data_IF_184241656080
#
_entry.id   IF_184241656080
#
_cell.length_a   1.000
_cell.length_b   1.000
_cell.length_c   1.000
_cell.angle_alpha   90.00
_cell.angle_beta   90.00
_cell.angle_gamma   90.00
#
_symmetry.space_group_name_H-M   'P 1'
#
loop_
_entity.id
_entity.type
_entity.pdbx_description
1 polymer ?
#
# COMPACT_ATOMS: atom_id res chain seq x y z
N UNK A 1 21.40 2.25 9.57
CA UNK A 1 22.55 2.76 10.54
C UNK A 1 22.11 1.73 11.91
N UNK A 2 22.95 1.49 12.57
CA UNK A 2 23.01 0.72 13.41
C UNK A 2 22.13 1.29 14.91
N UNK A 3 20.96 1.23 15.31
CA UNK A 3 20.41 1.66 16.64
C UNK A 3 20.24 0.30 17.85
N UNK A 4 20.01 0.25 18.83
CA UNK A 4 19.63 -0.24 19.95
C UNK A 4 18.45 0.29 20.56
N UNK A 5 17.32 -0.48 19.87
CA UNK A 5 15.95 0.33 20.30
C UNK A 5 15.46 0.58 22.03
N UNK A 6 16.47 -0.46 22.46
CA UNK A 6 16.64 -0.42 24.37
C UNK A 6 17.62 0.09 24.81
N UNK A 7 18.24 0.78 24.62
CA UNK A 7 19.88 1.24 25.19
C UNK A 7 19.80 1.14 26.48
N UNK A 8 18.98 1.40 27.39
CA UNK A 8 18.69 1.50 28.59
C UNK A 8 19.07 -0.28 29.38
N UNK A 9 18.78 -0.80 28.34
CA UNK A 9 19.11 -2.32 29.35
C UNK A 9 20.76 -2.67 29.26
N UNK A 10 21.55 -1.80 28.59
CA UNK A 10 22.72 -2.07 29.45
C UNK A 10 22.91 -1.83 30.42
N UNK A 11 22.03 -0.94 31.59
CA UNK A 11 22.02 -1.05 32.81
C UNK A 11 22.24 -1.76 33.64
N UNK A 12 21.71 -3.16 32.75
CA UNK A 12 21.43 -4.48 33.51
C UNK A 12 22.76 -5.51 33.94
N UNK A 13 24.05 -4.67 32.85
CA UNK A 13 25.53 -5.29 32.81
C UNK A 13 25.82 -5.54 33.98
N UNK A 14 25.80 -4.89 35.08
CA UNK A 14 26.41 -4.98 36.29
C UNK A 14 26.03 -5.64 37.53
N UNK A 15 24.75 -6.29 37.08
CA UNK A 15 23.90 -7.27 37.67
C UNK A 15 24.30 -9.01 38.43
N UNK A 16 25.33 -9.46 37.61
CA UNK A 16 26.13 -10.36 38.23
C UNK A 16 26.77 -10.20 39.38
N UNK A 17 27.37 -8.89 39.03
CA UNK A 17 27.92 -8.03 40.45
C UNK A 17 27.39 -8.15 41.63
N UNK A 18 26.41 -7.47 41.48
CA UNK A 18 25.38 -7.02 42.38
C UNK A 18 25.01 -8.22 43.01
N UNK A 19 24.72 -9.42 42.52
CA UNK A 19 23.73 -10.92 42.74
C UNK A 19 25.18 -11.63 43.93
N UNK A 20 26.36 -11.69 43.11
CA UNK A 20 27.67 -11.96 43.76
C UNK A 20 27.96 -11.08 44.95
N UNK A 21 27.49 -10.02 44.84
CA UNK A 21 27.95 -9.32 46.41
C UNK A 21 26.87 -9.29 47.34
N UNK A 22 25.96 -8.78 46.83
CA UNK A 22 24.14 -9.48 47.73
C UNK A 22 24.01 -10.57 48.20
N UNK A 23 24.40 -11.63 47.75
CA UNK A 23 24.20 -12.92 48.05
C UNK A 23 25.46 -13.46 48.16
N UNK A 24 25.52 -13.77 49.83
CA UNK A 24 26.81 -15.42 50.40
C UNK A 24 26.27 -16.06 49.39
N UNK A 25 27.79 -16.75 48.94
CA UNK A 25 27.78 -17.93 48.43
C UNK A 25 26.49 -19.33 49.22
N UNK A 26 26.47 -19.53 48.35
CA UNK A 26 25.99 -20.99 48.99
C UNK A 26 26.77 -21.52 49.42
N UNK A 27 26.21 -21.79 50.80
CA UNK A 27 26.74 -22.43 51.92
C UNK A 27 27.06 -23.74 51.30
N UNK A 28 28.54 -24.63 50.66
CA UNK A 28 28.45 -25.77 50.62
C UNK A 28 28.37 -26.44 51.62
N UNK A 29 26.94 -27.17 51.20
CA UNK A 29 26.58 -28.12 52.42
C UNK A 29 27.15 -29.30 51.94
N UNK A 30 28.54 -29.29 52.49
CA UNK A 30 29.59 -30.52 52.41
C UNK A 30 28.57 -31.51 53.04
N UNK A 31 27.86 -32.43 52.45
CA UNK A 31 27.41 -33.57 52.92
C UNK A 31 27.93 -34.07 53.91
N UNK A 32 27.04 -34.28 55.18
CA UNK A 32 27.17 -34.85 56.76
C UNK A 32 28.88 -35.12 56.71
N UNK A 33 29.77 -34.30 57.36
CA UNK A 33 30.94 -34.57 57.85
C UNK A 33 30.70 -36.24 59.07
N UNK A 34 31.09 -37.48 58.13
CA UNK A 34 31.28 -38.37 58.86
C UNK A 34 32.57 -37.74 59.70
N UNK A 35 32.57 -38.31 60.90
CA UNK A 35 33.91 -37.99 61.50
C UNK A 35 34.43 -39.32 61.62
N UNK A 36 35.23 -39.81 60.60
CA UNK A 36 36.35 -41.31 60.60
C UNK A 36 37.76 -40.80 62.00
N UNK A 37 37.91 -41.74 62.35
CA UNK A 37 39.05 -41.44 63.16
C UNK A 37 40.54 -41.54 62.79
N UNK A 38 40.53 -40.99 61.19
CA UNK A 38 41.70 -41.55 60.48
C UNK A 38 42.32 -40.23 60.27
N UNK A 39 41.98 -39.63 60.08
CA UNK A 39 42.17 -38.31 59.36
C UNK A 39 43.53 -37.64 59.18
N UNK A 40 44.39 -38.27 59.68
CA UNK A 40 46.09 -38.11 59.77
C UNK A 40 46.40 -38.36 58.65
N UNK A 41 46.32 -39.37 57.73
CA UNK A 41 46.55 -40.27 56.30
C UNK A 41 46.12 -40.01 55.23
N UNK A 42 45.30 -38.82 55.24
CA UNK A 42 44.41 -38.97 54.35
C UNK A 42 44.74 -37.11 54.07
N UNK A 43 45.56 -36.05 55.04
CA UNK A 43 45.89 -35.03 54.60
C UNK A 43 47.16 -34.66 53.80
N UNK A 44 47.75 -35.85 53.41
CA UNK A 44 48.66 -36.09 52.33
C UNK A 44 48.33 -35.59 50.59
N UNK A 45 46.89 -35.79 50.68
CA UNK A 45 46.37 -35.22 49.01
C UNK A 45 46.49 -33.56 49.01
N UNK A 46 47.19 -33.23 48.28
CA UNK A 46 47.75 -31.65 48.20
C UNK A 46 46.03 -31.26 47.63
N UNK A 47 45.60 -30.26 48.32
CA UNK A 47 44.43 -29.13 47.98
C UNK A 47 44.72 -28.67 46.53
N UNK A 48 44.28 -29.25 45.69
CA UNK A 48 44.45 -28.79 44.30
C UNK A 48 43.65 -27.62 44.22
N UNK A 49 44.88 -26.62 44.92
CA UNK A 49 43.61 -25.10 44.85
C UNK A 49 44.83 -24.53 43.56
N UNK A 50 44.50 -25.33 42.74
CA UNK A 50 44.67 -25.04 41.15
C UNK A 50 43.64 -24.47 40.50
N UNK A 51 43.00 -23.24 40.26
CA UNK A 51 42.11 -23.10 39.22
C UNK A 51 42.14 -23.67 38.02
N UNK A 52 41.28 -25.10 37.98
CA UNK A 52 41.36 -25.52 36.52
C UNK A 52 41.70 -24.67 35.54
N UNK A 53 42.21 -24.85 34.70
CA UNK A 53 41.90 -23.74 33.38
C UNK A 53 40.49 -24.14 33.00
N UNK A 54 39.94 -24.78 32.97
CA UNK A 54 38.43 -25.13 32.72
C UNK A 54 37.37 -24.50 33.76
N UNK A 55 37.67 -24.33 34.51
CA UNK A 55 36.93 -23.24 36.05
C UNK A 55 37.06 -21.96 35.13
N UNK A 56 38.25 -21.39 34.72
CA UNK A 56 38.32 -19.98 34.47
C UNK A 56 37.91 -19.94 33.08
N UNK A 57 37.68 -21.08 32.22
CA UNK A 57 37.32 -20.87 31.03
C UNK A 57 35.70 -20.08 31.14
N UNK A 58 35.03 -21.32 32.08
CA UNK A 58 33.53 -21.43 32.06
C UNK A 58 33.38 -19.97 32.63
N UNK A 59 34.14 -19.07 33.34
CA UNK A 59 33.90 -17.90 34.40
C UNK A 59 33.53 -16.77 32.65
N UNK A 60 34.61 -17.07 32.12
CA UNK A 60 34.43 -16.49 30.53
C UNK A 60 33.85 -16.65 29.85
N UNK A 61 33.39 -17.68 29.62
CA UNK A 61 31.79 -18.02 28.98
C UNK A 61 31.10 -17.37 29.06
N UNK A 62 31.12 -17.53 30.96
CA UNK A 62 29.67 -17.13 31.39
C UNK A 62 29.35 -15.54 31.26
N UNK A 63 30.58 -14.84 31.10
CA UNK A 63 30.68 -13.46 30.96
C UNK A 63 30.33 -12.70 29.90
N UNK A 64 30.72 -13.52 28.52
CA UNK A 64 30.58 -13.22 27.71
C UNK A 64 29.32 -13.62 26.98
N UNK A 65 29.16 -14.91 27.73
CA UNK A 65 26.96 -15.05 27.41
C UNK A 65 26.35 -13.97 28.02
N UNK A 66 26.58 -13.75 29.53
CA UNK A 66 25.87 -12.49 29.55
C UNK A 66 26.07 -11.45 28.87
N UNK A 67 26.89 -10.66 28.42
CA UNK A 67 27.22 -9.92 27.73
C UNK A 67 26.07 -10.04 26.52
N UNK A 68 26.51 -11.17 25.64
CA UNK A 68 25.58 -11.24 24.43
C UNK A 68 23.89 -11.45 24.59
N UNK A 69 23.47 -11.76 26.48
CA UNK A 69 22.62 -11.80 26.26
C UNK A 69 21.44 -10.77 26.59
N UNK A 70 22.46 -9.61 27.50
CA UNK A 70 21.85 -8.57 27.15
C UNK A 70 22.20 -7.51 25.70
N UNK A 71 22.86 -7.93 25.09
CA UNK A 71 22.79 -7.14 23.53
C UNK A 71 21.91 -7.69 22.73
N UNK A 72 21.92 -8.71 23.18
CA UNK A 72 20.17 -9.38 22.53
C UNK A 72 19.09 -8.97 23.24
N UNK A 73 19.14 -8.41 24.36
CA UNK A 73 17.85 -8.26 25.19
C UNK A 73 17.80 -6.86 24.32
N UNK A 74 18.55 -5.88 24.36
CA UNK A 74 18.76 -4.37 23.77
C UNK A 74 18.33 -4.46 22.65
N UNK A 75 17.69 -4.92 21.90
CA UNK A 75 16.85 -5.09 20.51
C UNK A 75 18.21 -4.73 19.68
N UNK A 76 19.01 -5.05 19.16
CA UNK A 76 19.58 -4.39 17.81
C UNK A 76 18.85 -4.61 16.38
N UNK A 77 18.56 -3.03 15.60
CA UNK A 77 18.03 -3.13 14.52
C UNK A 77 18.83 -2.61 13.92
N UNK A 78 18.76 -2.75 12.72
CA UNK A 78 19.19 -2.56 11.50
C UNK A 78 18.25 -1.59 10.78
N UNK A 79 18.31 0.07 10.70
CA UNK A 79 17.64 0.76 10.59
C UNK A 79 18.00 0.87 9.13
N UNK A 80 17.24 0.82 7.78
CA UNK A 80 17.54 0.80 6.28
C UNK A 80 17.52 2.52 5.89
N UNK A 81 17.56 2.41 4.97
CA UNK A 81 17.39 3.74 4.43
C UNK A 81 16.02 4.30 4.58
N UNK A 82 15.24 5.48 4.68
CA UNK A 82 14.10 6.24 4.39
C UNK A 82 13.20 5.98 3.29
N UNK A 83 12.39 4.99 2.97
CA UNK A 83 11.63 5.13 1.94
C UNK A 83 10.83 5.66 1.88
N UNK A 84 10.08 6.60 0.85
CA UNK A 84 9.25 7.51 0.72
C UNK A 84 7.84 6.16 0.86
N UNK A 85 7.10 6.05 1.71
CA UNK A 85 5.56 5.46 1.08
C UNK A 85 5.33 6.44 0.50
N UNK A 86 4.20 5.77 -0.53
CA UNK A 86 3.91 6.77 -1.27
C UNK A 86 2.85 7.32 -0.55
N UNK A 87 3.03 8.56 -0.38
CA UNK A 87 2.12 9.06 0.01
C UNK A 87 0.62 9.72 -0.57
N UNK A 88 -0.25 8.95 0.27
CA UNK A 88 -1.74 9.32 -0.93
C UNK A 88 -1.91 10.62 -1.59
N UNK A 89 -2.13 11.07 -2.59
CA UNK A 89 -1.93 11.88 -3.85
C UNK A 89 -3.28 12.41 -3.56
N UNK A 90 -4.27 11.19 -4.25
CA UNK A 90 -5.39 11.59 -4.58
C UNK A 90 -6.75 10.56 -4.66
N UNK A 91 -7.72 10.31 -3.80
CA UNK A 91 -8.32 9.56 -4.38
C UNK A 91 -9.64 9.45 -5.35
N UNK A 92 -8.92 8.81 -6.71
CA UNK A 92 -9.82 9.03 -8.12
C UNK A 92 -10.51 7.98 -8.13
N UNK A 93 -12.12 8.19 -8.69
CA UNK A 93 -12.94 7.17 -9.49
C UNK A 93 -12.96 6.94 -10.68
N UNK A 94 -12.45 6.25 -11.72
CA UNK A 94 -12.98 6.32 -12.78
C UNK A 94 -14.50 5.75 -13.21
N UNK A 95 -15.33 6.12 -13.76
CA UNK A 95 -16.29 5.92 -13.61
C UNK A 95 -16.77 5.80 -15.66
N UNK A 96 -16.87 4.17 -15.62
CA UNK A 96 -16.71 4.25 -17.53
C UNK A 96 -18.17 3.41 -17.79
N UNK A 97 -18.55 4.05 -18.83
CA UNK A 97 -19.68 3.85 -19.76
C UNK A 97 -19.44 2.36 -20.68
N UNK A 98 -20.82 1.47 -20.70
CA UNK A 98 -20.68 0.24 -21.52
C UNK A 98 -22.17 0.14 -22.16
N UNK A 99 -22.64 1.32 -22.44
CA UNK A 99 -23.95 0.80 -23.25
C UNK A 99 -23.64 0.80 -24.67
N UNK A 100 -24.65 0.74 -25.18
CA UNK A 100 -24.60 0.32 -26.76
C UNK A 100 -24.07 0.92 -27.49
N UNK A 101 -24.24 2.43 -27.43
CA UNK A 101 -23.62 3.66 -28.24
C UNK A 101 -21.78 3.61 -28.12
N UNK A 102 -21.64 2.94 -27.34
CA UNK A 102 -19.95 2.40 -26.73
C UNK A 102 -19.24 1.44 -27.95
N UNK A 103 -19.88 1.45 -28.58
CA UNK A 103 -19.77 0.13 -29.78
C UNK A 103 -19.27 0.79 -31.17
N UNK A 104 -19.83 1.78 -30.95
CA UNK A 104 -19.86 3.00 -32.35
C UNK A 104 -18.47 2.67 -32.70
N UNK A 105 -18.11 2.69 -33.74
CA UNK A 105 -16.92 2.57 -34.60
C UNK A 105 -16.25 3.75 -35.10
N UNK A 106 -16.47 5.17 -34.28
CA UNK A 106 -16.03 6.74 -35.00
C UNK A 106 -14.90 6.90 -33.99
N UNK A 107 -13.84 6.42 -33.51
CA UNK A 107 -13.02 6.70 -32.52
C UNK A 107 -11.67 6.32 -33.85
N UNK A 108 -10.53 7.40 -33.48
CA UNK A 108 -9.28 6.41 -34.22
C UNK A 108 -8.25 6.65 -32.91
N UNK A 109 -7.73 5.05 -32.80
CA UNK A 109 -6.33 5.55 -32.22
C UNK A 109 -4.96 4.52 -33.12
N UNK A 110 -4.12 5.35 -33.24
CA UNK A 110 -2.61 5.24 -34.35
C UNK A 110 -3.34 4.84 -35.10
N UNK A 111 -3.99 5.95 -36.15
CA UNK A 111 -4.55 5.94 -37.77
C UNK A 111 -5.64 4.91 -37.43
N UNK A 112 -6.03 3.70 -36.65
CA UNK A 112 -6.52 2.70 -36.60
C UNK A 112 -8.44 3.43 -36.38
N UNK A 113 -9.67 2.56 -37.10
CA UNK A 113 -10.75 3.39 -36.59
C UNK A 113 -11.18 2.19 -35.83
N UNK A 114 -11.64 2.51 -34.27
CA UNK A 114 -11.81 1.41 -33.26
C UNK A 114 -12.93 2.06 -32.66
N UNK A 115 -13.94 0.95 -32.03
CA UNK A 115 -15.17 1.75 -31.29
C UNK A 115 -14.39 2.52 -30.03
N UNK A 116 -15.45 3.13 -29.22
CA UNK A 116 -15.36 4.22 -28.12
C UNK A 116 -15.10 3.15 -26.74
N UNK A 117 -15.54 1.92 -26.92
CA UNK A 117 -15.22 1.65 -25.64
C UNK A 117 -13.66 1.42 -25.43
N UNK A 118 -12.75 0.69 -26.63
CA UNK A 118 -11.71 0.38 -27.14
C UNK A 118 -10.65 1.52 -26.41
N UNK A 119 -10.95 2.68 -27.46
CA UNK A 119 -10.47 4.21 -26.98
C UNK A 119 -10.29 4.79 -25.75
N UNK A 120 -11.31 4.36 -25.19
CA UNK A 120 -11.34 4.39 -23.67
C UNK A 120 -10.57 3.54 -22.54
N UNK A 121 -10.46 2.60 -22.86
CA UNK A 121 -9.34 1.73 -22.18
C UNK A 121 -8.12 1.60 -22.93
N UNK A 122 -7.86 2.23 -23.90
CA UNK A 122 -6.54 2.74 -24.16
C UNK A 122 -5.99 4.03 -23.47
N UNK A 123 -6.78 4.76 -23.29
CA UNK A 123 -6.67 5.88 -22.91
C UNK A 123 -6.45 6.30 -21.48
N UNK A 124 -7.83 5.59 -20.62
CA UNK A 124 -8.17 5.29 -19.33
C UNK A 124 -6.56 4.14 -18.61
N UNK A 125 -6.21 3.60 -19.66
CA UNK A 125 -5.34 2.32 -19.22
C UNK A 125 -3.77 2.93 -19.12
N UNK A 126 -3.81 4.12 -19.93
CA UNK A 126 -2.42 5.22 -20.14
C UNK A 126 -2.14 5.93 -18.77
N UNK A 127 -3.70 6.58 -18.80
CA UNK A 127 -3.72 7.04 -17.45
C UNK A 127 -3.60 6.57 -16.15
N UNK A 128 -4.13 5.26 -16.13
CA UNK A 128 -3.62 4.17 -14.84
C UNK A 128 -2.06 4.09 -14.67
N UNK A 129 -1.51 3.87 -15.82
CA UNK A 129 0.07 3.56 -16.01
C UNK A 129 0.96 4.94 -15.81
N UNK A 130 0.83 6.00 -16.00
CA UNK A 130 0.95 7.55 -15.12
C UNK A 130 1.23 8.00 -13.90
N UNK A 131 0.20 7.38 -13.66
CA UNK A 131 -0.50 8.04 -12.22
C UNK A 131 1.14 7.15 -11.01
N UNK A 132 1.61 8.22 -10.09
CA UNK A 132 2.09 7.67 -8.74
C UNK A 132 1.26 8.16 -8.02
N UNK A 133 1.72 7.11 -6.54
CA UNK A 133 0.33 8.07 -5.33
C UNK A 133 -0.77 7.84 -5.13
N UNK A 134 -1.31 8.08 -6.33
CA UNK A 134 -3.24 7.88 -6.14
C UNK A 134 -3.29 6.67 -5.88
N UNK A 135 -4.58 6.86 -4.97
CA UNK A 135 -5.55 5.66 -5.17
C UNK A 135 -6.64 5.64 -6.30
N UNK A 136 -6.63 4.21 -6.90
CA UNK A 136 -7.79 4.54 -8.12
C UNK A 136 -8.75 3.31 -7.94
N UNK A 137 -10.25 3.77 -8.16
CA UNK A 137 -10.98 2.70 -8.30
C UNK A 137 -12.16 2.92 -9.47
N UNK A 138 -12.28 1.78 -9.53
CA UNK A 138 -13.27 1.91 -10.88
C UNK A 138 -14.95 1.44 -11.09
N UNK A 139 -15.69 2.21 -11.74
CA UNK A 139 -17.06 1.88 -11.78
C UNK A 139 -17.59 1.61 -12.93
N UNK A 140 -18.26 0.73 -13.28
CA UNK A 140 -18.59 0.91 -14.66
C UNK A 140 -20.18 0.77 -14.46
N UNK A 141 -20.95 1.46 -16.20
CA UNK A 141 -22.03 1.75 -16.12
C UNK A 141 -22.26 1.33 -17.47
N UNK A 142 -24.51 1.50 -17.27
CA UNK A 142 -25.04 0.88 -18.57
C UNK A 142 -26.38 1.66 -17.56
N UNK A 143 -26.85 -0.14 -18.17
CA UNK A 143 -28.31 0.29 -16.86
C UNK A 143 -28.55 0.76 -15.71
N UNK A 144 -27.41 0.28 -14.95
CA UNK A 144 -26.95 0.18 -13.78
C UNK A 144 -25.20 0.76 -13.63
N UNK A 145 -25.16 0.94 -12.73
CA UNK A 145 -23.51 1.47 -12.20
C UNK A 145 -23.45 0.35 -11.00
N UNK A 146 -22.05 -0.26 -11.25
CA UNK A 146 -21.77 -1.32 -10.34
C UNK A 146 -20.01 -0.84 -9.79
N UNK A 147 -19.85 -1.04 -8.91
CA UNK A 147 -18.42 -0.98 -8.78
C UNK A 147 -17.38 -2.22 -8.83
N UNK A 148 -16.64 -2.19 -9.94
CA UNK A 148 -15.51 -2.96 -10.75
C UNK A 148 -14.34 -3.33 -9.77
N UNK A 149 -14.19 -2.47 -9.01
CA UNK A 149 -13.12 -2.35 -7.96
C UNK A 149 -12.76 -0.98 -7.62
N UNK A 150 -12.60 -1.39 -5.98
CA UNK A 150 -12.94 -0.60 -4.92
C UNK A 150 -11.41 0.15 -5.03
N UNK A 151 -11.27 1.45 -4.00
CA UNK A 151 -10.22 2.27 -4.57
C UNK A 151 -9.23 1.69 -3.79
N UNK A 152 -7.54 1.45 -4.45
CA UNK A 152 -6.77 0.61 -4.29
C UNK A 152 -5.38 1.43 -5.13
N UNK A 153 -4.23 1.37 -4.54
CA UNK A 153 -3.09 1.61 -4.59
C UNK A 153 -2.48 0.27 -5.92
N UNK A 154 -3.40 -0.83 -6.52
CA UNK A 154 -2.88 -1.22 -7.43
C UNK A 154 -3.42 -0.72 -8.84
N UNK A 155 -3.21 -0.27 -9.29
CA UNK A 155 -3.26 0.49 -10.52
C UNK A 155 -3.62 -0.73 -11.65
N UNK A 156 -1.85 -1.47 -11.33
CA UNK A 156 -2.23 -2.52 -12.51
C UNK A 156 -3.34 -3.85 -12.56
N UNK A 157 -3.88 -4.02 -11.17
CA UNK A 157 -4.51 -4.78 -11.31
C UNK A 157 -6.29 -4.09 -11.84
N UNK A 158 -6.39 -2.47 -11.05
CA UNK A 158 -7.35 -1.52 -12.13
C UNK A 158 -7.51 -1.76 -13.48
N UNK A 159 -6.38 -1.21 -13.68
CA UNK A 159 -6.10 -1.43 -15.72
C UNK A 159 -6.38 -3.29 -16.29
N UNK A 160 -6.22 -4.04 -15.61
CA UNK A 160 -6.39 -5.42 -15.96
C UNK A 160 -8.03 -5.56 -15.87
N UNK A 161 -8.73 -5.32 -14.96
CA UNK A 161 -10.22 -4.86 -14.70
C UNK A 161 -10.62 -4.27 -15.71
N UNK A 162 -9.99 -2.95 -16.07
CA UNK A 162 -10.95 -2.23 -17.32
C UNK A 162 -10.39 -3.04 -18.55
N UNK A 163 -9.51 -3.31 -18.46
CA UNK A 163 -8.71 -4.25 -20.09
C UNK A 163 -10.63 -5.10 -20.09
N UNK A 164 -10.92 -5.96 -19.12
CA UNK A 164 -11.57 -7.06 -19.46
C UNK A 164 -13.25 -6.49 -19.54
N UNK A 165 -13.67 -5.05 -18.79
CA UNK A 165 -14.93 -4.59 -19.19
C UNK A 165 -15.33 -4.98 -20.80
N UNK A 166 -16.76 -4.85 -21.00
CA UNK A 166 -17.31 -5.00 -22.29
C UNK A 166 -18.20 -4.68 -22.52
N UNK A 167 -18.67 -4.23 -23.42
CA UNK A 167 -20.16 -3.68 -23.98
C UNK A 167 -21.63 -4.47 -23.42
N UNK A 168 -22.31 -3.92 -22.97
CA UNK A 168 -23.68 -4.76 -22.53
C UNK A 168 -23.48 -5.31 -21.28
N UNK A 169 -22.20 -5.42 -21.15
CA UNK A 169 -22.23 -6.17 -19.17
C UNK A 169 -23.13 -5.16 -18.33
N UNK A 170 -23.35 -4.16 -18.64
CA UNK A 170 -24.11 -3.22 -17.56
C UNK A 170 -25.48 -2.91 -17.77
N UNK A 171 -25.92 -3.78 -19.47
CA UNK A 171 -26.90 -3.22 -19.91
C UNK A 171 -26.82 -2.25 -21.27
N UNK A 172 -27.68 -1.99 -22.06
CA UNK A 172 -27.40 -1.30 -23.35
C UNK A 172 -27.49 0.29 -23.27
N UNK A 173 -28.35 0.55 -21.84
CA UNK A 173 -28.94 2.27 -21.87
C UNK A 173 -27.35 2.97 -20.70
N UNK A 174 -27.91 3.99 -20.38
CA UNK A 174 -26.92 4.72 -19.83
C UNK A 174 -27.67 5.66 -18.31
N UNK A 175 -26.84 5.22 -17.55
CA UNK A 175 -27.12 5.86 -15.96
C UNK A 175 -25.98 6.48 -15.05
N UNK A 176 -25.95 7.43 -15.69
CA UNK A 176 -24.85 8.60 -15.25
C UNK A 176 -25.23 8.95 -13.93
N UNK A 177 -26.41 9.08 -13.09
CA UNK A 177 -26.65 9.91 -12.22
C UNK A 177 -26.54 8.70 -10.97
N UNK A 178 -26.61 7.31 -11.81
CA UNK A 178 -26.64 6.23 -10.94
C UNK A 178 -24.68 6.05 -10.24
N UNK A 179 -24.11 6.30 -11.39
CA UNK A 179 -22.71 5.83 -11.48
C UNK A 179 -21.95 7.02 -10.58
N UNK A 180 -22.39 8.53 -10.76
CA UNK A 180 -22.32 9.67 -9.60
C UNK A 180 -22.52 9.44 -8.52
N UNK A 181 -23.95 8.71 -7.82
CA UNK A 181 -24.31 8.57 -6.60
C UNK A 181 -23.57 7.22 -6.04
N UNK A 182 -22.90 6.55 -7.03
CA UNK A 182 -22.46 4.71 -6.38
C UNK A 182 -20.77 5.47 -6.08
N UNK A 183 -20.13 6.65 -6.96
CA UNK A 183 -18.61 6.73 -6.73
C UNK A 183 -18.66 7.64 -5.62
N UNK A 184 -19.68 8.56 -5.58
CA UNK A 184 -20.00 9.35 -4.24
C UNK A 184 -20.05 8.48 -2.57
N UNK A 185 -20.54 7.61 -3.10
CA UNK A 185 -20.64 6.73 -1.73
C UNK A 185 -19.53 6.35 -1.65
N UNK A 186 -18.94 5.76 -2.47
CA UNK A 186 -17.58 4.78 -2.02
C UNK A 186 -16.37 6.17 -1.51
N UNK A 187 -16.32 7.25 -2.45
CA UNK A 187 -15.22 8.18 -2.06
C UNK A 187 -15.80 8.63 -0.19
N UNK A 188 -16.58 9.04 -0.46
CA UNK A 188 -17.03 9.28 1.32
C UNK A 188 -16.90 8.44 2.51
N UNK A 189 -16.56 6.85 2.00
CA UNK A 189 -15.98 5.98 3.01
C UNK A 189 -14.61 6.50 3.53
N UNK A 190 -13.95 7.48 3.02
CA UNK A 190 -12.57 8.02 3.54
C UNK A 190 -12.51 9.61 3.65
N UNK A 191 -12.42 10.14 4.69
CA UNK A 191 -12.34 11.47 5.22
C UNK A 191 -11.33 12.26 4.31
N UNK A 192 -10.49 11.70 3.15
CA UNK A 192 -9.59 12.49 2.39
C UNK A 192 -9.86 13.96 1.64
N UNK A 193 -9.43 14.68 1.83
CA UNK A 193 -10.04 16.21 1.25
C UNK A 193 -9.66 16.30 -0.44
N UNK A 194 -9.22 15.32 -1.26
CA UNK A 194 -9.51 15.11 -2.36
C UNK A 194 -9.69 14.22 -3.38
N UNK A 195 -10.90 13.84 -3.37
CA UNK A 195 -12.02 12.95 -3.75
C UNK A 195 -12.10 13.60 -5.41
N UNK A 196 -11.78 12.31 -6.38
CA UNK A 196 -12.41 13.00 -7.70
C UNK A 196 -12.60 12.26 -8.37
N UNK A 197 -13.52 12.55 -9.32
CA UNK A 197 -14.58 11.72 -10.28
C UNK A 197 -14.34 11.74 -11.74
N UNK A 198 -13.71 11.11 -12.42
CA UNK A 198 -13.91 11.20 -13.60
C UNK A 198 -14.73 10.21 -14.36
N UNK A 199 -15.40 10.94 -15.17
CA UNK A 199 -17.11 10.61 -15.56
C UNK A 199 -16.57 10.76 -16.89
N UNK A 200 -17.04 8.97 -17.61
CA UNK A 200 -16.80 8.82 -19.15
C UNK A 200 -17.88 8.20 -20.04
N UNK A 201 -17.73 9.16 -21.01
CA UNK A 201 -19.46 8.31 -21.42
C UNK A 201 -19.31 9.13 -23.01
N UNK A 202 -20.29 8.51 -23.65
CA UNK A 202 -20.73 9.04 -24.96
C UNK A 202 -22.20 9.06 -25.30
N UNK A 203 -23.29 9.32 -24.39
CA UNK A 203 -24.23 9.00 -24.58
C UNK A 203 -25.15 10.24 -23.42
N UNK A 204 -26.57 10.55 -23.72
CA UNK A 204 -27.03 10.95 -22.88
C UNK A 204 -27.58 10.16 -21.48
N UNK A 205 -28.08 10.54 -20.35
CA UNK A 205 -28.94 9.59 -19.58
C UNK A 205 -30.31 9.33 -20.07
N UNK A 206 -30.26 7.89 -19.94
CA UNK A 206 -31.50 7.54 -20.64
C UNK A 206 -32.04 5.99 -19.61
N UNK A 207 -31.49 5.75 -18.39
CA UNK A 207 -31.63 4.98 -17.67
C UNK A 207 -31.16 5.61 -16.24
N UNK A 208 -31.57 4.52 -15.01
CA UNK A 208 -31.15 4.75 -13.33
C UNK A 208 -32.46 5.64 -12.64
N UNK A 209 -31.99 5.52 -11.35
CA UNK A 209 -33.40 5.55 -10.24
C UNK A 209 -33.36 7.36 -10.10
N UNK A 210 -31.51 7.77 -10.38
CA UNK A 210 -30.74 9.37 -9.89
C UNK A 210 -30.92 9.68 -10.92
N UNK A 211 -31.34 11.31 -11.25
CA UNK A 211 -31.17 12.17 -12.05
C UNK A 211 -29.72 12.72 -12.44
N UNK A 212 -29.22 12.70 -13.82
CA UNK A 212 -27.99 13.29 -13.27
C UNK A 212 -27.71 14.65 -12.20
N UNK A 213 -29.06 15.29 -12.51
CA UNK A 213 -28.36 17.05 -11.79
C UNK A 213 -28.74 16.65 -10.37
N UNK A 214 -29.54 16.39 -10.11
CA UNK A 214 -29.61 15.65 -8.49
C UNK A 214 -28.54 14.70 -8.35
N UNK A 215 -27.74 14.02 -8.92
CA UNK A 215 -26.42 13.69 -8.50
C UNK A 215 -25.25 14.27 -8.44
N UNK A 216 -25.36 15.38 -9.80
CA UNK A 216 -24.07 16.05 -9.40
C UNK A 216 -24.56 17.36 -8.04
N UNK A 217 -25.91 17.76 -7.83
CA UNK A 217 -25.46 18.48 -6.58
C UNK A 217 -25.48 18.16 -5.16
N UNK A 218 -25.63 16.84 -5.60
CA UNK A 218 -25.04 16.41 -3.96
C UNK A 218 -23.70 15.50 -4.01
N UNK A 219 -23.11 15.50 -5.11
CA UNK A 219 -21.69 15.70 -5.41
C UNK A 219 -21.09 16.72 -4.73
N UNK A 220 -21.83 18.19 -5.50
CA UNK A 220 -20.79 19.20 -5.07
C UNK A 220 -20.98 19.51 -3.48
N UNK A 221 -22.31 19.08 -2.51
CA UNK A 221 -22.44 19.55 -1.44
C UNK A 221 -21.24 18.75 -0.55
N UNK A 222 -21.03 17.56 -1.17
CA UNK A 222 -20.04 16.76 -0.29
C UNK A 222 -19.11 17.09 -1.24
N UNK A 223 -18.26 18.16 -1.97
CA UNK A 223 -17.18 18.08 -2.35
C UNK A 223 -16.35 17.29 -3.22
N UNK A 224 -17.14 16.77 -4.04
CA UNK A 224 -17.01 15.75 -4.81
C UNK A 224 -16.57 16.33 -6.25
N UNK A 225 -15.37 16.53 -6.67
CA UNK A 225 -15.71 17.18 -7.60
C UNK A 225 -15.23 16.36 -9.32
N UNK A 226 -16.11 16.50 -9.93
CA UNK A 226 -16.43 15.62 -10.88
C UNK A 226 -16.26 16.06 -12.89
N UNK A 227 -14.92 15.60 -12.91
CA UNK A 227 -14.45 15.43 -14.76
C UNK A 227 -15.03 15.07 -15.66
N UNK A 228 -15.80 15.55 -16.40
CA UNK A 228 -16.66 14.59 -17.13
C UNK A 228 -15.67 14.71 -18.79
N UNK A 229 -15.65 13.81 -19.23
CA UNK A 229 -15.19 13.56 -20.58
C UNK A 229 -16.31 12.73 -21.80
N UNK A 230 -16.51 13.46 -22.57
CA UNK A 230 -17.13 13.42 -23.71
C UNK A 230 -16.70 12.62 -24.39
N UNK A 231 -17.28 11.03 -24.84
CA UNK A 231 -15.97 10.20 -26.22
C UNK A 231 -17.53 10.35 -27.39
N UNK A 232 -16.46 10.70 -28.53
CA UNK A 232 -17.60 10.57 -29.99
C UNK A 232 -16.76 11.72 -30.48
N UNK A 233 -16.69 11.43 -31.71
CA UNK A 233 -16.15 11.82 -33.28
C UNK A 233 -17.17 13.52 -33.59
N UNK A 234 -16.78 14.03 -34.08
CA UNK A 234 -17.08 15.67 -34.48
C UNK A 234 -17.51 15.06 -35.94
N UNK A 235 -18.78 15.65 -36.73
CA UNK A 235 -19.61 15.05 -37.80
C UNK A 235 -18.67 15.21 -38.89
N UNK A 236 -18.38 14.34 -39.41
CA UNK A 236 -17.44 13.98 -40.80
C UNK A 236 -18.73 14.06 -41.70
N UNK A 237 -18.38 15.26 -42.38
CA UNK A 237 -19.01 15.00 -43.88
C UNK A 237 -18.55 14.10 -44.44
N UNK A 238 -19.21 12.49 -44.66
CA UNK A 238 -18.60 11.81 -45.54
C UNK A 238 -19.14 11.89 -47.08
N UNK A 239 -18.45 11.58 -48.03
CA UNK A 239 -18.62 11.81 -49.56
C UNK A 239 -19.64 10.86 -50.03
N UNK A 240 -20.61 10.64 -50.13
CA UNK A 240 -20.68 9.74 -50.60
C UNK A 240 -21.38 9.86 -52.83
N UNK A 241 -21.27 8.96 -53.34
CA UNK A 241 -21.86 8.65 -54.41
C UNK A 241 -22.35 9.61 -55.22
N UNK A 242 -23.60 9.69 -54.19
CA UNK A 242 -24.62 10.73 -54.80
C UNK A 242 -25.06 11.90 -54.05
N UNK A 243 -24.07 12.59 -53.47
CA UNK A 243 -23.79 13.86 -52.71
C UNK A 243 -23.10 14.09 -51.60
N UNK A 244 -23.33 14.92 -50.84
CA UNK A 244 -22.70 14.94 -49.36
C UNK A 244 -24.23 14.31 -47.95
N UNK A 245 -23.53 13.17 -47.64
CA UNK A 245 -23.76 12.95 -46.43
C UNK A 245 -24.02 13.47 -45.11
N UNK A 246 -24.42 13.87 -44.44
CA UNK A 246 -24.24 14.67 -43.19
C UNK A 246 -24.81 13.49 -42.32
N UNK A 247 -24.20 11.94 -42.18
CA UNK A 247 -24.10 11.61 -40.65
C UNK A 247 -23.84 12.16 -39.23
N UNK A 248 -24.77 12.96 -38.79
CA UNK A 248 -24.71 13.48 -37.47
C UNK A 248 -24.48 12.35 -36.42
N UNK A 249 -23.59 11.62 -36.29
CA UNK A 249 -23.15 10.53 -35.34
C UNK A 249 -22.87 11.03 -34.13
N UNK A 250 -23.11 12.68 -33.76
CA UNK A 250 -22.70 13.48 -32.22
C UNK A 250 -23.70 13.73 -32.00
N UNK A 251 -25.18 13.36 -32.23
CA UNK A 251 -26.44 13.92 -31.97
C UNK A 251 -26.67 12.97 -30.87
N UNK A 252 -25.89 11.93 -30.28
CA UNK A 252 -26.68 11.14 -28.79
C UNK A 252 -25.83 12.02 -27.79
N UNK A 253 -24.82 12.39 -28.30
CA UNK A 253 -23.70 13.43 -26.76
C UNK A 253 -24.13 14.21 -26.40
N UNK A 254 -24.87 14.39 -25.10
CA UNK A 254 -25.35 15.38 -24.39
C UNK A 254 -24.45 16.45 -23.49
N UNK A 255 -23.60 16.81 -24.17
CA UNK A 255 -22.56 18.13 -24.12
C UNK A 255 -22.89 19.07 -22.84
N UNK A 256 -24.33 19.51 -23.08
CA UNK A 256 -24.49 20.50 -22.29
C UNK A 256 -24.85 19.94 -20.82
N UNK A 257 -25.19 18.61 -20.84
CA UNK A 257 -25.69 17.89 -19.66
C UNK A 257 -24.20 17.65 -18.73
N UNK A 258 -22.98 17.51 -19.72
CA UNK A 258 -21.36 17.11 -19.14
C UNK A 258 -21.05 18.13 -18.76
N UNK A 259 -21.10 19.05 -19.31
CA UNK A 259 -20.95 20.72 -18.99
C UNK A 259 -21.45 21.13 -17.58
N UNK A 260 -22.58 20.95 -16.93
CA UNK A 260 -23.59 21.57 -16.16
C UNK A 260 -22.96 20.64 -15.07
N UNK A 261 -22.47 19.21 -15.29
CA UNK A 261 -22.09 18.59 -13.85
C UNK A 261 -20.40 18.48 -13.53
N UNK A 262 -20.09 18.79 -14.67
CA UNK A 262 -18.58 19.66 -14.50
C UNK A 262 -18.60 20.45 -13.90
N UNK A 263 -19.50 21.85 -14.07
CA UNK A 263 -19.58 23.30 -13.67
C UNK A 263 -20.11 23.43 -12.27
N UNK A 264 -21.44 22.66 -11.86
CA UNK A 264 -21.64 22.46 -10.67
C UNK A 264 -20.55 21.64 -9.73
N UNK A 265 -20.11 20.25 -10.13
CA UNK A 265 -19.11 20.08 -9.18
C UNK A 265 -17.69 21.07 -9.06
N UNK A 266 -17.33 22.21 -9.63
CA UNK A 266 -15.77 22.62 -9.90
C UNK A 266 -15.39 21.91 -10.64
N UNK A 267 -15.12 20.86 -11.25
CA UNK A 267 -14.32 20.44 -12.28
C UNK A 267 -14.49 20.89 -14.15
N UNK A 268 -13.93 20.00 -14.14
CA UNK A 268 -14.37 20.73 -16.05
C UNK A 268 -15.00 19.56 -17.37
N UNK A 269 -15.28 19.89 -18.26
CA UNK A 269 -15.82 19.34 -19.49
C UNK A 269 -14.37 18.71 -20.49
N UNK A 270 -14.56 18.06 -20.91
CA UNK A 270 -13.58 17.78 -21.65
C UNK A 270 -14.03 16.78 -23.23
N UNK A 271 -13.79 17.12 -23.72
CA UNK A 271 -14.31 16.47 -25.36
C UNK A 271 -12.97 15.13 -25.79
N UNK A 272 -13.10 13.94 -25.51
CA UNK A 272 -12.19 13.13 -25.87
C UNK A 272 -12.27 13.13 -27.65
N UNK A 273 -11.70 13.73 -28.77
CA UNK A 273 -11.79 13.68 -30.13
C UNK A 273 -10.57 12.65 -30.62
N UNK A 274 -9.44 12.33 -30.14
CA UNK A 274 -8.17 11.46 -30.34
C UNK A 274 -7.56 11.33 -29.06
N UNK A 275 -6.44 10.19 -29.24
CA UNK A 275 -5.57 9.76 -27.91
C UNK A 275 -4.95 11.25 -27.16
N UNK A 276 -4.42 12.27 -27.92
CA UNK A 276 -3.16 13.33 -27.65
C UNK A 276 -3.83 14.22 -26.91
N UNK A 277 -5.21 14.72 -27.25
CA UNK A 277 -6.16 15.21 -26.74
C UNK A 277 -6.33 15.36 -25.23
N UNK A 278 -6.99 13.71 -25.39
CA UNK A 278 -7.01 13.36 -23.56
C UNK A 278 -5.63 13.47 -22.80
N UNK A 279 -4.71 13.00 -23.49
CA UNK A 279 -3.55 12.94 -22.38
C UNK A 279 -3.55 14.36 -22.13
N UNK A 280 -3.79 15.90 -23.16
CA UNK A 280 -3.63 17.13 -21.98
C UNK A 280 -4.74 17.50 -21.23
N UNK A 281 -5.74 16.37 -20.94
CA UNK A 281 -7.00 16.67 -19.95
C UNK A 281 -6.62 16.13 -19.06
N UNK A 282 -5.72 14.99 -18.82
CA UNK A 282 -4.69 14.06 -17.60
C UNK A 282 -3.46 15.52 -17.27
N UNK A 283 -2.80 16.15 -18.07
CA UNK A 283 -1.80 17.20 -17.34
C UNK A 283 -2.65 18.08 -16.99
N UNK A 284 -3.85 18.54 -17.76
CA UNK A 284 -4.51 19.87 -17.04
C UNK A 284 -4.85 19.27 -15.24
N UNK A 285 -5.52 18.07 -15.24
CA UNK A 285 -6.05 17.75 -13.72
C UNK A 285 -4.91 17.78 -12.69
N UNK A 286 -3.44 17.57 -13.33
CA UNK A 286 -2.49 17.14 -12.42
C UNK A 286 -2.20 18.63 -12.29
N UNK A 287 -2.35 19.68 -12.50
CA UNK A 287 -2.03 20.76 -12.29
C UNK A 287 -3.25 21.33 -11.74
N UNK A 288 -4.27 21.14 -11.99
CA UNK A 288 -5.33 21.93 -11.12
C UNK A 288 -5.96 21.18 -9.62
N UNK A 289 -5.36 20.08 -9.36
CA UNK A 289 -5.15 19.24 -8.26
C UNK A 289 -3.70 19.18 -7.53
N UNK A 290 -3.12 20.17 -7.59
CA UNK A 290 -1.28 19.52 -6.55
C UNK A 290 -1.88 19.24 -4.97
N UNK A 291 -1.27 17.95 -4.67
CA UNK A 291 -1.28 17.38 -3.99
C UNK A 291 0.21 17.83 -3.08
N UNK A 292 0.02 18.67 -1.89
CA UNK A 292 1.04 18.89 -0.88
C UNK A 292 1.60 17.11 -0.65
N UNK A 293 2.94 17.08 -1.06
CA UNK A 293 3.75 15.76 -0.60
C UNK A 293 3.80 15.92 0.56
N UNK A 294 3.44 16.25 1.92
CA UNK A 294 3.77 15.61 3.18
C UNK A 294 4.57 14.34 3.02
N UNK A 295 5.89 14.14 2.63
CA UNK A 295 6.48 12.65 2.47
C UNK A 295 6.58 12.01 3.74
N UNK A 296 5.73 11.48 4.36
CA UNK A 296 5.96 10.17 5.54
C UNK A 296 7.32 9.11 5.05
N UNK A 297 7.74 9.72 5.60
CA UNK A 297 9.38 8.52 5.52
C UNK A 297 9.18 7.38 6.36
N UNK A 298 8.81 6.06 6.11
CA UNK A 298 9.07 5.06 6.47
C UNK A 298 10.64 4.49 6.73
N UNK A 299 10.87 3.84 7.60
CA UNK A 299 12.43 3.27 7.63
C UNK A 299 12.27 1.75 7.91
N UNK A 300 12.17 0.70 7.34
CA UNK A 300 12.40 -0.10 7.14
C UNK A 300 13.53 -0.88 8.36
N UNK A 301 12.72 -1.39 9.38
CA UNK A 301 13.87 -1.76 11.14
C UNK A 301 13.94 -3.53 10.97
N UNK A 302 15.28 -4.16 10.58
CA UNK A 302 15.52 -5.26 10.72
C UNK A 302 15.92 -5.76 11.88
N UNK A 303 15.67 -6.39 12.42
CA UNK A 303 16.16 -7.15 13.87
C UNK A 303 16.90 -8.27 13.83
N UNK A 304 17.97 -7.87 14.68
CA UNK A 304 19.49 -8.67 14.65
C UNK A 304 19.60 -9.38 15.77
N UNK A 305 18.60 -9.46 16.87
CA UNK A 305 18.80 -10.22 18.24
C UNK A 305 19.49 -11.35 17.88
N UNK A 306 18.97 -12.32 16.76
CA UNK A 306 18.90 -13.34 16.92
C UNK A 306 20.38 -13.79 17.20
N UNK A 307 21.35 -13.15 16.00
CA UNK A 307 22.57 -13.80 16.13
C UNK A 307 23.46 -13.59 18.07
N UNK A 308 23.13 -12.75 18.41
CA UNK A 308 23.80 -12.36 20.15
C UNK A 308 23.16 -13.27 20.60
N UNK A 309 22.16 -13.73 20.30
CA UNK A 309 21.19 -14.51 21.56
C UNK A 309 21.38 -15.83 20.92
N UNK A 310 22.03 -16.51 19.87
CA UNK A 310 22.27 -17.67 19.53
C UNK A 310 24.05 -18.05 19.91
N UNK A 311 24.65 -17.05 20.01
CA UNK A 311 25.93 -16.56 21.09
C UNK A 311 25.68 -16.80 22.16
N UNK A 312 24.52 -16.06 23.10
CA UNK A 312 24.71 -16.49 24.28
C UNK A 312 24.29 -18.17 25.12
N UNK A 313 23.28 -18.45 23.83
CA UNK A 313 22.88 -19.90 23.66
C UNK A 313 23.82 -20.97 23.92
N UNK A 314 24.78 -20.79 23.06
CA UNK A 314 26.33 -21.69 22.75
C UNK A 314 27.13 -21.50 23.97
N UNK A 315 27.54 -20.15 23.94
CA UNK A 315 28.11 -20.33 25.27
C UNK A 315 28.06 -20.22 26.37
N UNK A 316 26.33 -20.38 26.97
CA UNK A 316 25.84 -21.07 28.19
C UNK A 316 25.79 -22.29 28.07
N UNK A 317 26.02 -23.41 26.79
CA UNK A 317 25.42 -24.59 26.94
C UNK A 317 27.45 -25.34 27.23
N UNK A 318 28.14 -24.55 26.61
CA UNK A 318 29.24 -24.34 26.63
C UNK A 318 29.80 -24.63 27.91
N UNK A 319 29.57 -23.49 28.69
CA UNK A 319 29.60 -23.30 30.28
C UNK A 319 29.31 -24.33 31.21
N UNK A 320 28.40 -24.61 30.78
CA UNK A 320 27.75 -26.10 31.44
C UNK A 320 28.37 -27.12 31.41
N UNK A 321 28.76 -27.12 30.06
CA UNK A 321 29.57 -28.72 29.92
C UNK A 321 30.42 -29.13 30.81
N UNK A 322 30.91 -27.54 30.61
CA UNK A 322 33.08 -27.57 31.32
C UNK A 322 32.88 -27.91 32.69
N UNK A 323 31.77 -27.14 33.45
CA UNK A 323 31.39 -27.24 35.06
C UNK A 323 30.97 -28.75 35.22
N UNK A 324 30.20 -29.91 34.19
CA UNK A 324 29.74 -30.84 34.40
C UNK A 324 31.68 -31.65 34.42
N UNK A 325 32.66 -31.47 33.50
CA UNK A 325 33.32 -32.27 33.74
C UNK A 325 34.56 -31.93 34.92
N UNK A 326 34.32 -30.81 35.33
CA UNK A 326 34.85 -30.41 36.66
C UNK A 326 34.51 -31.06 38.09
N UNK A 327 32.71 -31.16 37.65
CA UNK A 327 32.40 -31.32 38.94
C UNK A 327 32.74 -33.36 39.02
N UNK A 328 32.80 -34.08 38.12
CA UNK A 328 32.93 -35.56 37.83
C UNK A 328 34.84 -35.66 38.05
#
# INVERSE_FOLDING_TARGET
MYEFAWWWLFACLPLPLLVRWLWKPAQDERGIALRVPFMREFQSGEKQTGRSWASWLTVVCAIVGWIALVTAAARPVWVGEATALPVSGRDLMLAVDLSGSMQEQDFQVNRRVVDRLYATKVVAGEFLAQREGDRIGLVLFGDQAYLQAPLTFDRKTVRVLLNEAAIGLAGERTAIGDAIGLSLKRLQERPDKNRVLILMTDGANTAGSVSPEDAADMAALEGLKIYTVGIGSESQRTRSMFGFNLINQSAELDETLLKEIAAKTGGQYFRARDTNEFQRIYAELDRLEPVEQEAESWRPQQELFRWPLALAFLLGLLAFTLRLETEV
#
